data_IF_341817029335
#
_entry.id   IF_341817029335
#
_cell.length_a   1.000
_cell.length_b   1.000
_cell.length_c   1.000
_cell.angle_alpha   90.00
_cell.angle_beta   90.00
_cell.angle_gamma   90.00
#
_symmetry.space_group_name_H-M   'P 1'
#
loop_
_entity.id
_entity.type
_entity.pdbx_description
1 polymer ?
#
# COMPACT_ATOMS: atom_id res chain seq x y z
N UNK A 1 33.14 -14.54 14.32
CA UNK A 1 33.08 -14.61 12.67
C UNK A 1 32.04 -14.12 12.04
N UNK A 2 31.35 -13.03 11.78
CA UNK A 2 30.03 -12.27 11.27
C UNK A 2 29.55 -13.09 10.26
N UNK A 3 30.19 -13.38 9.13
CA UNK A 3 29.92 -13.34 7.70
C UNK A 3 29.23 -15.02 7.23
N UNK A 4 29.66 -15.50 8.21
CA UNK A 4 29.34 -17.41 7.90
C UNK A 4 27.70 -17.43 8.59
N UNK A 5 26.88 -16.78 9.00
CA UNK A 5 25.91 -16.25 9.59
C UNK A 5 25.12 -16.34 8.10
N UNK A 6 25.45 -14.73 7.98
CA UNK A 6 24.70 -14.13 6.93
C UNK A 6 24.38 -14.83 5.30
N UNK A 7 25.79 -15.62 5.32
CA UNK A 7 25.71 -16.71 4.16
C UNK A 7 24.74 -18.00 4.10
N UNK A 8 24.62 -18.38 5.49
CA UNK A 8 23.15 -19.54 5.72
C UNK A 8 22.16 -18.79 5.26
N UNK A 9 21.89 -18.07 6.01
CA UNK A 9 20.46 -17.05 5.86
C UNK A 9 20.10 -16.73 4.35
N UNK A 10 20.96 -16.63 3.41
CA UNK A 10 20.92 -16.25 2.08
C UNK A 10 20.69 -17.28 1.41
N UNK A 11 21.40 -18.77 1.29
CA UNK A 11 21.55 -20.00 1.17
C UNK A 11 19.88 -20.66 1.38
N UNK A 12 19.55 -20.30 3.00
CA UNK A 12 17.85 -20.75 2.99
C UNK A 12 17.17 -19.77 2.70
N UNK A 13 17.30 -18.75 2.43
CA UNK A 13 16.32 -17.31 1.58
C UNK A 13 15.89 -18.26 0.21
N UNK A 14 17.36 -18.65 -0.70
CA UNK A 14 17.38 -18.51 -1.75
C UNK A 14 16.68 -19.86 -1.66
N UNK A 15 16.92 -21.02 -1.28
CA UNK A 15 16.23 -22.40 -1.54
C UNK A 15 14.51 -22.29 -1.03
N UNK A 16 14.11 -21.10 -0.20
CA UNK A 16 12.34 -20.57 -0.22
C UNK A 16 11.98 -20.01 -1.20
N UNK A 17 12.79 -19.69 -2.39
CA UNK A 17 12.37 -18.64 -3.31
C UNK A 17 12.40 -19.45 -4.47
N UNK A 18 10.94 -19.36 -5.41
CA UNK A 18 10.79 -20.19 -6.26
C UNK A 18 9.54 -18.74 -7.57
N UNK A 19 9.78 -19.45 -8.57
CA UNK A 19 9.74 -18.65 -9.87
C UNK A 19 10.19 -17.00 -10.29
N UNK A 20 8.85 -16.26 -9.49
CA UNK A 20 9.21 -15.07 -9.87
C UNK A 20 10.56 -14.60 -9.08
N UNK A 21 10.22 -15.00 -7.57
CA UNK A 21 11.09 -14.07 -6.66
C UNK A 21 12.20 -14.75 -7.11
N UNK A 22 12.66 -15.79 -7.09
CA UNK A 22 14.00 -16.42 -7.01
C UNK A 22 14.42 -16.09 -8.55
N UNK A 23 13.75 -15.43 -9.55
CA UNK A 23 14.70 -14.92 -10.76
C UNK A 23 14.38 -13.06 -10.31
N UNK A 24 14.21 -12.49 -9.40
CA UNK A 24 14.96 -11.08 -8.59
C UNK A 24 16.21 -10.77 -8.42
N UNK A 25 16.62 -12.23 -7.46
CA UNK A 25 17.69 -12.41 -6.96
C UNK A 25 19.00 -13.36 -7.63
N UNK A 26 18.38 -13.95 -8.43
CA UNK A 26 19.12 -14.86 -9.14
C UNK A 26 20.82 -14.54 -10.31
N UNK A 27 20.67 -13.16 -9.75
CA UNK A 27 22.19 -12.59 -10.31
C UNK A 27 22.91 -11.87 -9.19
N UNK A 28 22.77 -12.38 -7.59
CA UNK A 28 22.59 -11.90 -6.85
C UNK A 28 23.82 -13.20 -6.10
N UNK A 29 25.46 -13.16 -6.39
CA UNK A 29 25.90 -14.18 -5.90
C UNK A 29 25.70 -14.33 -4.15
N UNK A 30 25.83 -15.93 -3.92
CA UNK A 30 25.61 -16.26 -2.33
C UNK A 30 26.99 -16.38 -1.91
N UNK A 31 27.06 -14.81 -1.01
CA UNK A 31 28.33 -14.37 -0.47
C UNK A 31 28.25 -13.69 0.81
N UNK A 32 29.06 -13.50 1.49
CA UNK A 32 28.42 -12.66 3.10
C UNK A 32 28.32 -11.57 2.62
N UNK A 33 27.91 -10.37 3.22
CA UNK A 33 27.54 -9.46 2.72
C UNK A 33 26.63 -9.31 1.84
N UNK A 34 25.64 -9.76 1.32
CA UNK A 34 24.92 -10.19 -0.12
C UNK A 34 23.05 -10.52 0.37
N UNK A 35 23.36 -10.48 1.57
CA UNK A 35 22.09 -10.98 2.19
C UNK A 35 20.99 -9.85 2.47
N UNK A 36 21.36 -8.53 3.02
CA UNK A 36 20.89 -7.31 2.52
C UNK A 36 20.31 -7.11 1.79
N UNK A 37 21.71 -7.23 0.30
CA UNK A 37 21.03 -6.72 -0.77
C UNK A 37 19.68 -7.41 -1.49
N UNK A 38 20.09 -9.17 -1.14
CA UNK A 38 18.82 -9.87 -1.47
C UNK A 38 17.55 -9.34 -0.96
N UNK A 39 17.41 -9.44 -0.14
CA UNK A 39 16.82 -8.77 0.92
C UNK A 39 16.05 -7.60 0.53
N UNK A 40 16.51 -6.78 0.40
CA UNK A 40 15.74 -5.50 0.23
C UNK A 40 15.52 -5.32 -1.25
N UNK A 41 15.87 -6.16 -2.49
CA UNK A 41 15.95 -6.48 -3.27
C UNK A 41 14.33 -7.27 -3.25
N UNK A 42 14.01 -8.16 -2.94
CA UNK A 42 12.87 -8.73 -2.49
C UNK A 42 11.78 -7.83 -2.56
N UNK A 43 12.36 -6.94 -1.03
CA UNK A 43 11.07 -6.22 -0.10
C UNK A 43 11.11 -5.17 -1.35
N UNK A 44 12.26 -4.61 -1.93
CA UNK A 44 11.85 -3.54 -3.07
C UNK A 44 10.53 -3.97 -4.35
N UNK A 45 10.54 -5.61 -4.54
CA UNK A 45 9.70 -5.57 -5.50
C UNK A 45 8.47 -6.30 -5.05
N UNK A 46 8.21 -7.02 -4.09
CA UNK A 46 7.18 -7.86 -3.24
C UNK A 46 6.41 -6.96 -2.18
N UNK A 47 7.34 -6.60 -1.47
CA UNK A 47 7.29 -5.86 0.04
C UNK A 47 5.97 -4.58 -0.07
N UNK A 48 4.66 -4.78 -0.19
CA UNK A 48 3.62 -3.13 -0.84
C UNK A 48 3.26 -3.07 0.78
N UNK A 49 3.92 -2.36 1.49
CA UNK A 49 3.50 -1.98 2.69
C UNK A 49 2.20 -1.54 2.95
N UNK A 50 1.83 -0.53 2.02
CA UNK A 50 0.70 0.06 1.91
C UNK A 50 -0.55 -0.65 1.55
N UNK A 51 -0.34 -1.88 0.80
CA UNK A 51 -1.63 -3.07 0.65
C UNK A 51 -1.88 -3.59 1.91
N UNK A 52 -0.69 -3.86 2.75
CA UNK A 52 -0.55 -4.54 3.83
C UNK A 52 -1.88 -3.58 4.90
N UNK A 53 -1.19 -2.77 5.16
CA UNK A 53 -1.58 -1.66 6.01
C UNK A 53 -3.53 -1.67 5.15
N UNK A 54 -3.49 -0.78 3.83
CA UNK A 54 -4.87 -0.63 3.60
C UNK A 54 -5.77 -2.16 3.71
N UNK A 55 -5.08 -3.45 3.87
CA UNK A 55 -6.22 -4.66 4.06
C UNK A 55 -6.42 -4.90 5.76
N UNK A 56 -5.43 -4.39 6.84
CA UNK A 56 -5.84 -3.77 7.68
C UNK A 56 -7.05 -2.83 8.28
N UNK A 57 -6.87 -1.91 7.36
CA UNK A 57 -8.22 -1.17 7.51
C UNK A 57 -9.04 -1.81 7.22
N UNK A 58 -9.42 -1.90 6.13
CA UNK A 58 -10.56 -2.54 5.72
C UNK A 58 -11.36 -3.65 6.75
N UNK A 59 -9.92 -4.45 7.18
CA UNK A 59 -10.89 -5.39 8.20
C UNK A 59 -11.02 -4.64 9.49
N UNK A 60 -10.34 -3.95 10.18
CA UNK A 60 -10.91 -3.03 11.16
C UNK A 60 -12.04 -2.48 10.81
N UNK A 61 -12.67 -1.79 9.32
CA UNK A 61 -13.76 -1.14 9.23
C UNK A 61 -14.72 -1.82 9.35
N UNK A 62 -14.95 -2.73 8.38
CA UNK A 62 -15.86 -3.82 7.95
C UNK A 62 -15.80 -4.99 9.14
N UNK A 63 -15.42 -4.99 9.82
CA UNK A 63 -15.54 -5.79 10.74
C UNK A 63 -17.45 -6.04 11.17
N UNK A 64 -17.68 -7.42 11.17
CA UNK A 64 -18.93 -7.42 11.64
C UNK A 64 -19.69 -6.61 12.97
N UNK A 65 -20.57 -6.27 13.00
CA UNK A 65 -21.81 -5.52 13.90
C UNK A 65 -21.63 -6.92 14.77
N UNK A 66 -21.69 -7.11 16.58
CA UNK A 66 -22.44 -7.74 17.14
C UNK A 66 -23.82 -7.29 17.47
N UNK A 67 -25.47 -7.73 17.40
CA UNK A 67 -26.12 -7.17 18.25
C UNK A 67 -26.43 -8.33 19.28
N UNK A 68 -25.59 -8.84 19.55
CA UNK A 68 -25.56 -9.85 20.85
C UNK A 68 -24.29 -9.95 21.61
N UNK A 69 -24.84 -9.98 23.01
CA UNK A 69 -23.35 -10.22 23.78
C UNK A 69 -23.32 -11.24 23.79
N UNK A 70 -22.61 -12.31 23.63
CA UNK A 70 -21.80 -13.16 23.16
C UNK A 70 -20.83 -13.73 23.59
N UNK A 71 -20.15 -14.84 24.50
CA UNK A 71 -18.91 -14.92 24.20
C UNK A 71 -17.94 -15.16 23.26
N UNK A 72 -18.81 -15.87 22.63
CA UNK A 72 -18.04 -16.18 20.99
C UNK A 72 -17.89 -14.73 20.57
N UNK A 73 -19.29 -13.91 20.50
CA UNK A 73 -18.64 -12.61 19.61
C UNK A 73 -17.81 -11.49 20.09
N UNK A 74 -17.86 -11.37 21.73
CA UNK A 74 -16.70 -10.60 22.21
C UNK A 74 -15.47 -11.10 21.77
N UNK A 75 -15.08 -12.62 21.83
CA UNK A 75 -13.76 -13.26 21.49
C UNK A 75 -13.52 -13.06 19.92
N UNK A 76 -14.89 -13.04 19.19
CA UNK A 76 -13.70 -12.76 17.72
C UNK A 76 -13.24 -11.12 17.66
N UNK A 77 -14.29 -10.66 18.20
CA UNK A 77 -14.04 -9.08 18.29
C UNK A 77 -12.10 -8.93 18.83
N UNK A 78 -12.27 -9.48 20.00
CA UNK A 78 -11.03 -8.88 20.56
C UNK A 78 -9.65 -9.75 19.75
N UNK A 79 -10.19 -11.04 18.68
CA UNK A 79 -8.82 -11.53 18.00
C UNK A 79 -8.64 -10.69 17.12
N UNK A 80 -9.94 -10.23 16.14
CA UNK A 80 -9.60 -9.32 15.11
C UNK A 80 -8.73 -8.16 15.58
N UNK A 81 -9.12 -7.01 16.48
CA UNK A 81 -8.96 -5.44 16.67
C UNK A 81 -7.22 -6.18 17.66
N UNK A 82 -7.32 -6.81 18.66
CA UNK A 82 -5.38 -7.29 19.05
C UNK A 82 -4.88 -7.88 18.00
N UNK A 83 -5.03 -8.41 17.09
CA UNK A 83 -4.18 -8.75 16.08
C UNK A 83 -4.09 -7.52 14.97
N UNK A 84 -5.18 -7.15 14.39
CA UNK A 84 -4.87 -5.77 13.10
C UNK A 84 -4.12 -4.48 13.85
N UNK A 85 -4.49 -4.34 15.63
CA UNK A 85 -3.62 -3.19 15.97
C UNK A 85 -2.39 -3.31 16.12
N UNK A 86 -2.38 -4.69 16.99
CA UNK A 86 -0.52 -5.03 17.12
C UNK A 86 0.30 -5.46 15.23
N UNK A 87 -0.60 -5.43 14.41
CA UNK A 87 0.06 -5.05 13.23
C UNK A 87 0.39 -3.95 13.02
N UNK A 88 -0.62 -3.30 12.82
CA UNK A 88 -0.46 -1.32 12.51
C UNK A 88 0.55 -1.22 13.39
N UNK A 89 0.50 -1.18 14.65
CA UNK A 89 2.16 -1.05 15.55
C UNK A 89 3.30 -1.46 15.18
N UNK A 90 3.07 -2.75 14.71
CA UNK A 90 4.87 -3.09 14.04
C UNK A 90 4.69 -2.24 12.60
N UNK A 91 4.16 -2.16 11.65
CA UNK A 91 4.30 -1.40 10.46
C UNK A 91 4.87 0.40 10.79
N UNK A 92 4.57 0.84 12.19
CA UNK A 92 5.43 2.02 12.57
C UNK A 92 4.98 3.07 11.54
N UNK A 93 3.24 3.49 11.23
CA UNK A 93 2.72 4.35 9.99
C UNK A 93 3.01 5.70 11.04
N UNK A 94 4.02 6.49 10.08
CA UNK A 94 3.91 7.57 10.87
C UNK A 94 2.82 8.73 11.61
N UNK A 95 1.64 8.73 10.49
CA UNK A 95 0.28 9.08 11.39
C UNK A 95 -1.45 8.28 10.55
N UNK A 96 -1.03 7.27 11.44
CA UNK A 96 -1.79 6.54 11.06
C UNK A 96 -3.62 6.91 11.01
N UNK A 97 -3.85 7.88 11.95
CA UNK A 97 -5.52 8.53 11.88
C UNK A 97 -5.72 8.96 10.29
N UNK A 98 -4.78 9.64 9.79
CA UNK A 98 -4.82 10.31 8.76
C UNK A 98 -4.64 9.12 7.53
N UNK A 99 -3.48 8.16 7.76
CA UNK A 99 -3.95 7.07 6.54
C UNK A 99 -5.05 6.26 6.85
N UNK A 100 -6.06 6.55 7.69
CA UNK A 100 -6.87 5.81 8.13
C UNK A 100 -8.32 6.07 7.14
N UNK A 101 -8.07 7.31 7.46
CA UNK A 101 -8.84 8.81 6.59
C UNK A 101 -8.51 8.65 4.94
N UNK A 102 -7.21 8.29 5.00
CA UNK A 102 -6.95 8.50 3.17
C UNK A 102 -7.37 7.37 2.69
N UNK A 103 -7.25 6.10 3.65
CA UNK A 103 -8.13 4.84 2.89
C UNK A 103 -9.14 4.48 2.28
N UNK A 104 -10.10 4.83 3.81
CA UNK A 104 -11.58 5.13 3.65
C UNK A 104 -12.34 5.81 2.36
N UNK A 105 -11.32 7.29 2.30
CA UNK A 105 -11.74 8.44 1.16
C UNK A 105 -11.29 7.64 -0.08
N UNK A 106 -9.99 6.90 -0.35
CA UNK A 106 -9.80 6.71 -1.64
C UNK A 106 -10.71 5.18 -2.30
N UNK A 107 -11.47 4.63 -1.00
CA UNK A 107 -12.07 3.24 -1.71
C UNK A 107 -13.48 4.58 -2.26
N UNK A 108 -13.44 5.70 -1.71
CA UNK A 108 -15.08 5.80 -2.36
C UNK A 108 -14.92 6.44 -4.21
N UNK A 109 -13.39 6.61 -4.10
CA UNK A 109 -13.20 7.24 -5.67
C UNK A 109 -13.23 5.92 -6.64
N UNK A 110 -13.67 6.28 -8.10
CA UNK A 110 -13.71 5.52 -9.22
C UNK A 110 -11.98 4.64 -9.41
N UNK A 111 -12.14 3.67 -9.64
CA UNK A 111 -11.01 2.92 -10.30
C UNK A 111 -9.99 3.55 -11.49
N UNK A 112 -10.59 4.26 -12.09
CA UNK A 112 -9.88 5.43 -13.31
C UNK A 112 -9.15 6.40 -12.24
N UNK A 113 -9.54 6.88 -11.28
CA UNK A 113 -8.80 7.84 -10.18
C UNK A 113 -7.86 6.94 -9.48
N UNK A 114 -7.72 6.11 -8.83
CA UNK A 114 -7.37 5.28 -8.60
C UNK A 114 -5.77 4.84 -9.20
N UNK A 115 -5.74 4.52 -10.37
CA UNK A 115 -4.64 4.78 -11.46
C UNK A 115 -4.09 5.69 -11.24
N UNK A 116 -4.77 6.69 -11.75
CA UNK A 116 -4.17 8.11 -12.10
C UNK A 116 -2.90 8.43 -10.75
N UNK A 117 -3.83 8.71 -9.27
CA UNK A 117 -3.85 8.66 -8.59
C UNK A 117 -2.04 7.75 -7.89
N UNK A 118 -2.35 6.37 -8.25
CA UNK A 118 -0.89 5.57 -8.03
C UNK A 118 0.13 5.92 -9.24
N UNK A 119 -0.20 6.89 -10.32
CA UNK A 119 0.92 7.14 -11.48
C UNK A 119 0.95 8.36 -10.97
N UNK A 120 0.67 8.87 -9.92
CA UNK A 120 1.18 10.71 -9.47
C UNK A 120 1.65 10.35 -8.01
N UNK A 121 1.66 9.18 -7.20
CA UNK A 121 2.04 9.55 -6.12
C UNK A 121 4.08 9.46 -6.12
N UNK A 122 4.40 10.12 -5.33
CA UNK A 122 5.65 10.33 -5.16
C UNK A 122 6.10 8.78 -4.86
N UNK A 123 7.22 8.14 -5.01
CA UNK A 123 7.53 6.48 -5.14
C UNK A 123 8.19 6.33 -3.58
N UNK A 124 8.90 7.44 -2.94
CA UNK A 124 8.41 7.85 -1.72
C UNK A 124 7.49 8.05 -0.23
N UNK A 125 6.80 8.53 -1.38
CA UNK A 125 5.33 8.28 -0.19
C UNK A 125 4.44 6.95 0.19
N UNK A 126 5.14 6.19 1.08
CA UNK A 126 4.73 4.81 1.69
C UNK A 126 3.37 5.02 1.71
N UNK A 127 2.85 5.53 2.95
CA UNK A 127 1.71 6.02 3.62
C UNK A 127 1.31 7.63 2.84
N UNK A 128 0.15 7.39 2.24
CA UNK A 128 -0.06 9.18 1.93
C UNK A 128 -1.02 9.18 3.18
N UNK A 129 -1.07 10.48 3.45
CA UNK A 129 -1.89 11.16 3.91
C UNK A 129 -3.53 11.53 3.08
N UNK A 130 -4.12 11.86 4.17
CA UNK A 130 -5.90 12.21 3.79
C UNK A 130 -5.50 13.93 3.33
N UNK A 131 -4.34 14.73 3.29
CA UNK A 131 -4.16 15.74 2.62
C UNK A 131 -3.66 15.48 1.54
N UNK A 132 -2.69 14.67 1.17
CA UNK A 132 -2.46 13.88 0.00
C UNK A 132 -3.80 13.60 -0.78
N UNK A 133 -4.34 12.76 -0.80
CA UNK A 133 -5.66 12.45 -1.01
C UNK A 133 -6.42 14.38 -1.94
N UNK A 134 -6.88 15.06 -0.93
CA UNK A 134 -7.96 15.83 -0.80
C UNK A 134 -6.85 16.87 -2.18
N UNK A 135 -5.70 17.11 -2.29
CA UNK A 135 -5.12 17.54 -3.07
C UNK A 135 -4.85 17.24 -4.70
N UNK A 136 -4.73 15.95 -4.34
CA UNK A 136 -4.89 15.40 -5.82
C UNK A 136 -6.48 15.34 -6.27
N UNK A 137 -7.01 15.24 -5.66
CA UNK A 137 -8.54 15.45 -6.07
C UNK A 137 -8.65 17.04 -6.42
N UNK A 138 -8.30 17.49 -5.64
CA UNK A 138 -8.68 19.26 -6.32
C UNK A 138 -8.02 19.38 -7.62
N UNK A 139 -6.61 18.45 -7.59
CA UNK A 139 -5.50 18.69 -8.71
C UNK A 139 -6.63 18.27 -10.05
N UNK A 140 -7.39 16.93 -9.83
CA UNK A 140 -8.19 16.46 -10.91
C UNK A 140 -9.39 17.02 -11.37
N UNK A 141 -10.33 17.83 -10.14
CA UNK A 141 -11.13 18.61 -10.98
C UNK A 141 -10.95 20.01 -11.73
N UNK A 142 -9.48 20.45 -11.05
CA UNK A 142 -8.57 21.55 -12.22
C UNK A 142 -8.49 21.07 -13.32
N UNK A 143 -8.26 19.82 -13.62
CA UNK A 143 -8.12 19.10 -14.72
C UNK A 143 -9.25 19.14 -16.00
N UNK A 144 -9.80 18.31 -15.16
CA UNK A 144 -11.31 18.57 -15.87
C UNK A 144 -11.94 19.72 -16.23
N UNK A 145 -12.04 20.69 -15.34
CA UNK A 145 -12.37 22.22 -15.88
C UNK A 145 -11.75 22.66 -16.74
N UNK A 146 -10.22 22.81 -16.85
CA UNK A 146 -9.52 22.71 -18.23
C UNK A 146 -9.99 22.25 -19.03
N UNK A 147 -10.40 21.01 -19.02
CA UNK A 147 -10.12 20.54 -20.20
C UNK A 147 -11.69 20.40 -20.88
N UNK A 148 -12.50 20.36 -20.30
CA UNK A 148 -14.25 20.96 -20.35
C UNK A 148 -14.03 22.84 -21.44
N UNK A 149 -13.31 23.46 -20.53
CA UNK A 149 -13.43 24.68 -21.34
C UNK A 149 -12.94 24.94 -22.60
N UNK A 150 -11.52 23.87 -23.18
CA UNK A 150 -10.96 24.28 -24.33
C UNK A 150 -12.26 23.47 -25.55
N UNK A 151 -12.85 22.23 -24.42
CA UNK A 151 -13.89 21.53 -25.65
C UNK A 151 -15.06 22.73 -26.25
N UNK A 152 -15.23 23.54 -25.51
CA UNK A 152 -16.62 24.13 -25.47
C UNK A 152 -15.97 25.78 -26.21
N UNK A 153 -14.57 25.99 -26.48
CA UNK A 153 -13.79 26.92 -27.09
C UNK A 153 -13.89 26.28 -28.63
N UNK A 154 -13.50 24.93 -28.58
CA UNK A 154 -13.41 24.20 -29.81
C UNK A 154 -14.61 24.27 -31.23
N UNK A 155 -15.62 24.08 -30.08
CA UNK A 155 -17.17 23.67 -31.07
C UNK A 155 -17.37 25.18 -31.09
N UNK A 156 -17.48 26.11 -30.62
CA UNK A 156 -17.89 27.65 -30.83
C UNK A 156 -17.02 27.75 -32.43
N UNK A 157 -15.71 27.35 -32.42
CA UNK A 157 -15.40 27.88 -33.84
C UNK A 157 -15.52 26.94 -34.97
N UNK A 158 -16.22 25.92 -34.50
CA UNK A 158 -16.54 25.19 -35.87
C UNK A 158 -18.06 25.29 -36.20
N UNK A 159 -18.74 25.93 -35.55
CA UNK A 159 -20.17 26.31 -35.59
C UNK A 159 -20.64 28.12 -36.63
N UNK A 160 -18.87 28.45 -37.03
CA UNK A 160 -19.26 30.21 -37.85
C UNK A 160 -18.60 29.93 -39.07
#
# INVERSE_FOLDING_TARGET
MPGIIERRQLYYLTGCLHGAALNVIRGIPVSDGYYYLAWSTLSARFYRSRMVATSLVEKVVNAPSSSQESLRDLTAFLVTFDENISLFSAMNIPDLGSFILFTIGFHTLPLSTWKLFESTISSNTIYPSVYNLLQFVRGLITVLENVGELQKSSAKSKSS
#
